data_IF_329751982546
#
_entry.id   IF_329751982546
#
_cell.length_a   1.000
_cell.length_b   1.000
_cell.length_c   1.000
_cell.angle_alpha   90.00
_cell.angle_beta   90.00
_cell.angle_gamma   90.00
#
_symmetry.space_group_name_H-M   'P 1'
#
loop_
_entity.id
_entity.type
_entity.pdbx_description
1 polymer ?
#
# COMPACT_ATOMS: atom_id res chain seq x y z
N UNK A 1 -30.88 -4.46 -5.79
CA UNK A 1 -30.93 -4.02 -4.63
C UNK A 1 -29.31 -3.47 -4.18
N UNK A 2 -29.58 -2.13 -4.66
CA UNK A 2 -28.09 -1.18 -4.84
C UNK A 2 -27.75 -1.55 -3.28
N UNK A 3 -26.19 -1.78 -3.17
CA UNK A 3 -25.57 -2.32 -1.63
C UNK A 3 -25.44 -1.16 -0.99
N UNK A 4 -26.29 -0.84 -0.09
CA UNK A 4 -26.27 0.04 1.10
C UNK A 4 -24.68 -0.25 1.85
N UNK A 5 -24.08 1.21 2.04
CA UNK A 5 -22.85 1.40 2.49
C UNK A 5 -23.61 1.06 4.19
N UNK A 6 -22.45 0.19 5.41
CA UNK A 6 -22.37 -0.10 6.30
C UNK A 6 -22.20 1.65 7.28
N UNK A 7 -22.59 1.81 8.54
CA UNK A 7 -22.54 2.86 9.46
C UNK A 7 -20.73 2.34 9.48
N UNK A 8 -20.46 3.97 10.01
CA UNK A 8 -19.38 3.74 10.49
C UNK A 8 -19.17 4.49 12.08
N UNK A 9 -18.09 3.83 13.11
CA UNK A 9 -18.13 4.77 13.79
C UNK A 9 -17.29 6.05 13.93
N UNK A 10 -16.65 6.61 12.96
CA UNK A 10 -16.17 7.67 12.41
C UNK A 10 -15.90 7.60 11.02
N UNK A 11 -15.33 8.48 10.26
CA UNK A 11 -15.13 8.67 8.91
C UNK A 11 -13.94 7.61 8.93
N UNK A 12 -13.49 7.85 7.13
CA UNK A 12 -11.81 7.37 7.44
C UNK A 12 -11.01 8.44 7.49
N UNK A 13 -11.18 9.63 6.77
CA UNK A 13 -10.34 11.18 7.58
C UNK A 13 -10.21 10.83 9.20
N UNK A 14 -10.74 10.39 10.15
CA UNK A 14 -10.70 10.37 11.59
C UNK A 14 -10.49 9.00 11.49
N UNK A 15 -9.73 7.92 11.50
CA UNK A 15 -9.85 6.54 11.93
C UNK A 15 -8.19 6.49 12.44
N UNK A 16 -6.93 7.19 12.19
CA UNK A 16 -5.84 7.20 12.44
C UNK A 16 -6.38 7.61 14.28
N UNK A 17 -6.97 8.48 15.10
CA UNK A 17 -7.46 9.38 15.73
C UNK A 17 -8.43 8.64 16.19
N UNK A 18 -8.93 7.56 15.82
CA UNK A 18 -10.16 6.67 16.68
C UNK A 18 -9.25 5.00 17.02
N UNK A 19 -8.51 5.01 16.28
CA UNK A 19 -7.43 3.49 16.78
C UNK A 19 -6.86 4.33 18.06
N UNK A 20 -6.30 6.10 17.84
CA UNK A 20 -5.30 5.60 19.00
C UNK A 20 -6.50 6.09 20.35
N UNK A 21 -7.24 6.98 20.25
CA UNK A 21 -7.89 6.84 21.31
C UNK A 21 -8.58 5.23 21.67
N UNK A 22 -8.39 4.29 21.53
CA UNK A 22 -9.02 2.89 21.67
C UNK A 22 -7.54 2.01 21.78
N UNK A 23 -6.52 2.31 22.73
CA UNK A 23 -5.12 1.61 22.98
C UNK A 23 -5.46 0.25 23.50
N UNK A 24 -6.50 0.18 24.20
CA UNK A 24 -6.48 -1.73 24.86
C UNK A 24 -7.82 -2.46 23.98
N UNK A 25 -8.37 -1.77 22.68
CA UNK A 25 -9.04 -2.35 22.18
C UNK A 25 -9.02 -3.27 21.06
N UNK A 26 -8.36 -4.82 20.81
CA UNK A 26 -7.67 -5.32 19.73
C UNK A 26 -8.12 -4.62 18.13
N UNK A 27 -7.33 -4.43 17.62
CA UNK A 27 -7.02 -4.02 16.42
C UNK A 27 -8.25 -4.51 15.30
N UNK A 28 -8.39 -5.51 15.43
CA UNK A 28 -9.33 -6.10 14.79
C UNK A 28 -10.60 -6.01 14.70
N UNK A 29 -10.92 -5.52 15.80
CA UNK A 29 -12.42 -5.16 16.68
C UNK A 29 -12.74 -3.78 15.62
N UNK A 30 -11.34 -2.85 15.92
CA UNK A 30 -11.56 -1.71 15.57
C UNK A 30 -11.79 -1.65 14.04
N UNK A 31 -11.35 -2.62 13.41
CA UNK A 31 -11.35 -2.28 12.16
C UNK A 31 -12.16 -3.04 10.84
N UNK A 32 -13.14 -4.14 11.71
CA UNK A 32 -14.01 -4.05 11.06
C UNK A 32 -15.23 -4.19 10.57
N UNK A 33 -15.82 -2.80 11.16
CA UNK A 33 -16.66 -1.70 10.41
C UNK A 33 -16.22 -1.28 8.94
N UNK A 34 -15.14 -0.86 9.35
CA UNK A 34 -13.96 -0.64 8.11
C UNK A 34 -14.32 -1.81 6.64
N UNK A 35 -13.81 -2.82 7.19
CA UNK A 35 -13.65 -3.88 6.01
C UNK A 35 -14.79 -4.34 6.01
N UNK A 36 -16.20 -4.17 6.22
CA UNK A 36 -17.53 -4.46 6.18
C UNK A 36 -17.74 -3.03 5.27
N UNK A 37 -17.57 -1.95 5.29
CA UNK A 37 -17.57 -1.10 4.12
C UNK A 37 -16.79 -1.10 3.21
N UNK A 38 -15.53 -1.23 3.62
CA UNK A 38 -14.47 -1.78 1.85
C UNK A 38 -15.61 -2.55 1.07
N UNK A 39 -15.80 -3.80 1.62
CA UNK A 39 -16.54 -4.93 0.79
C UNK A 39 -17.81 -4.16 -0.06
N UNK A 40 -18.37 -3.54 0.73
CA UNK A 40 -19.74 -3.22 -0.14
C UNK A 40 -19.22 -2.25 -1.02
N UNK A 41 -17.91 -1.35 -0.52
CA UNK A 41 -17.82 -0.48 -1.99
C UNK A 41 -17.47 -1.09 -2.89
N UNK A 42 -16.54 -2.09 -2.63
CA UNK A 42 -15.88 -2.94 -3.74
C UNK A 42 -17.24 -3.43 -5.12
N UNK A 43 -17.96 -3.80 -4.11
CA UNK A 43 -19.14 -4.06 -4.94
C UNK A 43 -19.73 -2.91 -5.67
N UNK A 44 -20.30 -1.78 -4.81
CA UNK A 44 -20.50 -0.83 -5.66
C UNK A 44 -19.29 0.10 -7.00
N UNK A 45 -17.98 -0.14 -6.46
CA UNK A 45 -17.10 0.08 -7.97
C UNK A 45 -17.25 -0.79 -9.21
N UNK A 46 -17.53 -1.79 -8.50
CA UNK A 46 -17.45 -3.23 -9.49
C UNK A 46 -18.79 -3.05 -10.35
N UNK A 47 -20.09 -2.61 -9.84
CA UNK A 47 -21.32 -2.98 -10.21
C UNK A 47 -22.38 -1.51 -10.62
N UNK A 48 -22.23 -0.29 -10.11
CA UNK A 48 -22.74 0.49 -9.79
C UNK A 48 -21.92 2.38 -9.62
N UNK A 49 -21.62 2.27 -11.37
CA UNK A 49 -21.03 3.68 -11.93
C UNK A 49 -21.27 4.76 -11.71
N UNK A 50 -22.84 4.70 -11.64
CA UNK A 50 -23.45 6.41 -10.60
C UNK A 50 -23.30 6.38 -9.69
N UNK A 51 -23.00 5.10 -8.48
CA UNK A 51 -23.30 5.66 -7.35
C UNK A 51 -22.29 6.66 -7.24
N UNK A 52 -22.94 7.68 -6.14
CA UNK A 52 -22.12 8.66 -5.44
C UNK A 52 -20.67 8.84 -4.71
N UNK A 53 -20.42 7.33 -4.29
CA UNK A 53 -19.41 6.79 -4.00
C UNK A 53 -18.24 7.12 -5.06
N UNK A 54 -18.71 6.70 -6.57
CA UNK A 54 -17.42 6.59 -7.61
C UNK A 54 -16.78 7.62 -7.62
N UNK A 55 -17.57 9.06 -7.18
CA UNK A 55 -17.25 10.29 -7.37
C UNK A 55 -16.09 10.99 -6.51
N UNK A 56 -16.35 10.14 -5.64
CA UNK A 56 -15.46 10.63 -4.35
C UNK A 56 -14.21 10.22 -4.16
N UNK A 57 -13.31 11.15 -4.61
CA UNK A 57 -11.71 10.64 -4.46
C UNK A 57 -11.39 9.46 -3.14
N UNK A 58 -12.10 10.18 -1.90
CA UNK A 58 -11.33 9.74 -0.82
C UNK A 58 -12.31 9.16 0.01
N UNK A 59 -13.41 8.48 -0.66
CA UNK A 59 -14.82 7.83 0.09
C UNK A 59 -14.40 6.98 1.02
N UNK A 60 -13.59 5.81 0.95
CA UNK A 60 -12.82 4.92 2.14
C UNK A 60 -11.57 4.62 1.81
N UNK A 61 -10.84 5.84 2.34
CA UNK A 61 -9.46 6.28 2.38
C UNK A 61 -8.91 7.02 3.30
N UNK A 62 -7.86 6.66 4.36
CA UNK A 62 -7.22 7.10 5.38
C UNK A 62 -6.25 8.69 4.76
N UNK A 63 -5.76 9.49 5.34
CA UNK A 63 -4.96 10.30 5.04
C UNK A 63 -4.37 9.67 6.01
N UNK A 64 -2.80 9.80 5.87
CA UNK A 64 -1.78 8.81 6.33
C UNK A 64 -1.07 9.86 7.59
N UNK A 65 -0.82 11.25 6.91
CA UNK A 65 -0.29 12.39 7.35
C UNK A 65 -1.28 13.71 8.03
N UNK A 66 -1.20 14.37 8.99
CA UNK A 66 -1.97 15.18 9.72
C UNK A 66 -1.84 16.40 8.40
N UNK A 67 -2.99 16.93 8.13
CA UNK A 67 -3.08 17.70 7.07
C UNK A 67 -2.22 19.50 7.36
N UNK A 68 -2.26 19.72 8.67
CA UNK A 68 -1.73 20.48 9.03
C UNK A 68 -0.26 20.50 9.44
N UNK A 69 -0.35 19.63 9.88
CA UNK A 69 1.36 19.30 10.89
C UNK A 69 2.30 18.88 9.88
N UNK A 70 1.90 17.56 8.76
CA UNK A 70 2.21 16.54 8.47
C UNK A 70 3.48 15.88 8.60
N UNK A 71 2.93 15.46 10.10
CA UNK A 71 2.86 14.41 11.05
C UNK A 71 2.34 13.09 10.84
N UNK A 72 2.32 12.14 11.49
CA UNK A 72 1.69 10.88 12.04
C UNK A 72 2.26 10.17 13.07
N UNK A 73 1.67 9.74 13.83
CA UNK A 73 1.59 8.66 14.73
C UNK A 73 1.09 7.61 15.04
N UNK A 74 1.08 6.66 14.08
CA UNK A 74 0.85 5.64 13.74
C UNK A 74 1.86 4.70 14.75
N UNK A 75 1.30 3.95 15.52
CA UNK A 75 2.51 3.26 16.24
C UNK A 75 1.90 1.53 16.32
N UNK A 76 2.85 0.78 15.94
CA UNK A 76 3.70 -0.81 16.14
C UNK A 76 2.67 -1.36 17.39
N UNK A 77 1.26 -2.24 17.13
CA UNK A 77 0.93 -3.26 18.52
C UNK A 77 1.25 -4.49 18.23
N UNK A 78 2.18 -4.70 18.55
CA UNK A 78 3.21 -5.51 18.65
C UNK A 78 2.29 -7.19 18.97
N UNK A 79 2.70 -8.38 18.25
CA UNK A 79 1.98 -9.27 19.43
C UNK A 79 3.09 -9.75 20.48
N UNK A 80 2.12 -10.38 21.13
CA UNK A 80 2.89 -11.08 22.03
C UNK A 80 2.86 -12.49 22.96
N UNK A 81 3.93 -12.88 21.39
CA UNK A 81 4.06 -14.38 21.45
C UNK A 81 4.00 -14.89 22.76
N UNK A 82 4.59 -14.68 24.20
CA UNK A 82 4.51 -15.93 25.45
C UNK A 82 3.13 -15.70 25.54
N UNK A 83 2.22 -14.93 25.33
CA UNK A 83 0.53 -14.85 25.80
C UNK A 83 -0.43 -15.62 24.58
N UNK A 84 0.01 -15.94 23.52
CA UNK A 84 -0.23 -16.90 22.35
C UNK A 84 -0.29 -18.16 22.48
N UNK A 85 -1.61 -18.84 22.62
CA UNK A 85 -1.64 -20.57 22.04
C UNK A 85 -0.85 -20.85 20.91
N UNK A 86 -0.69 -22.23 21.38
CA UNK A 86 -0.45 -23.08 20.11
C UNK A 86 -0.81 -22.72 19.08
N UNK A 87 -2.36 -22.87 18.98
CA UNK A 87 -3.44 -22.64 17.97
C UNK A 87 -3.72 -21.49 17.49
N UNK A 88 -3.19 -20.39 18.10
CA UNK A 88 -3.12 -19.18 17.54
C UNK A 88 -1.90 -18.96 16.75
N UNK A 89 -0.96 -19.25 17.16
CA UNK A 89 0.55 -19.30 16.14
C UNK A 89 0.32 -20.21 14.79
N UNK A 90 -0.77 -21.47 14.81
CA UNK A 90 -0.20 -22.19 13.91
C UNK A 90 -1.03 -21.40 12.93
N UNK A 91 -2.26 -20.33 13.36
CA UNK A 91 -3.14 -19.99 12.12
C UNK A 91 -1.99 -18.92 10.84
N UNK A 92 -0.91 -18.70 11.29
CA UNK A 92 0.41 -17.71 10.88
C UNK A 92 0.97 -18.67 10.13
N UNK A 93 0.81 -18.28 8.15
CA UNK A 93 1.44 -19.28 7.61
C UNK A 93 2.96 -18.58 7.32
N UNK A 94 3.64 -17.56 7.06
CA UNK A 94 4.79 -16.50 7.02
C UNK A 94 4.76 -16.11 8.34
N UNK A 95 5.31 -16.89 9.52
CA UNK A 95 5.37 -15.94 10.65
C UNK A 95 6.61 -14.96 10.69
N UNK A 96 6.88 -13.93 10.93
CA UNK A 96 8.20 -13.14 10.83
C UNK A 96 9.22 -13.77 11.81
N UNK A 97 10.55 -14.13 11.65
CA UNK A 97 11.70 -14.12 12.98
C UNK A 97 11.45 -13.01 13.80
N UNK A 98 12.28 -13.00 15.02
CA UNK A 98 12.09 -12.18 15.79
C UNK A 98 13.03 -10.97 15.81
N UNK A 99 14.04 -10.86 14.68
CA UNK A 99 14.90 -9.81 14.73
C UNK A 99 14.23 -8.80 13.38
N UNK A 100 13.07 -9.34 12.69
CA UNK A 100 12.19 -8.69 11.87
C UNK A 100 10.69 -8.02 12.40
N UNK A 101 10.35 -8.34 13.74
CA UNK A 101 9.71 -7.51 14.41
C UNK A 101 9.92 -6.72 15.03
N UNK A 102 8.87 -5.88 14.68
CA UNK A 102 9.47 -4.25 14.87
C UNK A 102 9.02 -4.17 16.81
N UNK A 103 9.22 -3.47 17.66
CA UNK A 103 8.81 -3.04 18.87
C UNK A 103 7.46 -2.28 19.03
N UNK A 104 7.30 -3.12 20.10
CA UNK A 104 5.66 -2.19 20.73
C UNK A 104 6.01 -0.99 20.58
N UNK A 105 4.89 -0.14 20.05
CA UNK A 105 5.03 1.44 20.35
C UNK A 105 5.70 2.18 19.68
N UNK A 106 6.76 1.21 19.05
CA UNK A 106 7.29 1.88 17.66
C UNK A 106 6.41 2.44 16.78
N UNK A 107 6.98 3.72 15.86
CA UNK A 107 6.42 4.25 14.37
C UNK A 107 6.33 2.75 13.55
N UNK A 108 4.96 2.72 13.47
CA UNK A 108 4.50 1.93 12.04
C UNK A 108 4.78 2.11 10.87
N UNK A 109 4.65 3.06 10.89
CA UNK A 109 5.35 3.94 9.41
C UNK A 109 6.11 5.54 9.94
N UNK A 110 6.72 5.98 8.63
CA UNK A 110 7.74 6.86 8.93
C UNK A 110 6.98 8.21 9.42
N UNK A 111 7.42 9.03 10.54
CA UNK A 111 6.40 9.82 11.52
C UNK A 111 6.24 11.56 10.93
N UNK A 112 6.77 11.61 9.31
CA UNK A 112 6.24 12.69 8.95
C UNK A 112 6.72 12.33 7.36
N UNK A 113 5.40 13.05 6.60
CA UNK A 113 5.48 13.09 5.09
C UNK A 113 6.67 14.17 4.44
N UNK A 114 7.54 14.94 5.20
CA UNK A 114 8.98 15.07 4.71
C UNK A 114 10.00 13.79 4.68
N UNK A 115 9.70 13.20 5.63
CA UNK A 115 10.56 11.99 5.90
C UNK A 115 9.99 11.04 4.74
N UNK A 116 8.48 10.85 4.25
CA UNK A 116 8.24 9.89 3.29
C UNK A 116 8.94 10.70 1.82
N UNK A 117 8.30 11.16 1.47
CA UNK A 117 8.90 12.57 0.40
C UNK A 117 10.74 12.36 0.10
N UNK A 118 11.53 12.29 0.93
CA UNK A 118 12.56 12.33 1.04
C UNK A 118 12.74 10.41 0.53
N UNK A 119 12.32 9.97 1.30
CA UNK A 119 12.47 8.38 1.07
C UNK A 119 12.06 8.01 -0.22
N UNK A 120 10.93 8.00 -0.88
CA UNK A 120 10.00 7.70 -2.27
C UNK A 120 10.92 8.60 -3.09
N UNK A 121 11.49 10.10 -2.99
CA UNK A 121 12.27 10.65 -3.97
C UNK A 121 13.78 10.04 -4.25
N UNK A 122 14.04 9.56 -3.21
CA UNK A 122 15.79 8.40 -2.94
C UNK A 122 15.02 7.12 -3.75
N UNK A 123 13.86 6.21 -3.16
CA UNK A 123 13.72 5.22 -4.15
C UNK A 123 13.38 5.15 -5.62
N UNK A 124 13.11 6.53 -5.87
CA UNK A 124 12.40 6.76 -7.43
C UNK A 124 13.63 6.68 -8.47
N UNK A 125 14.82 7.40 -7.56
CA UNK A 125 15.65 8.03 -7.99
C UNK A 125 15.55 9.52 -8.91
N UNK A 126 14.87 9.97 -8.06
CA UNK A 126 14.32 11.49 -8.74
C UNK A 126 12.97 10.90 -10.11
N UNK A 127 12.88 10.29 -10.82
CA UNK A 127 12.40 10.08 -12.06
C UNK A 127 10.81 10.99 -12.14
N UNK A 128 10.39 10.97 -10.81
CA UNK A 128 9.30 11.54 -11.13
C UNK A 128 8.86 13.43 -10.20
N UNK A 129 10.56 14.25 -10.23
CA UNK A 129 10.77 15.16 -9.29
C UNK A 129 9.24 16.32 -10.38
N UNK A 130 9.46 16.17 -11.92
CA UNK A 130 8.73 17.19 -12.93
C UNK A 130 7.65 16.47 -12.92
N UNK A 131 6.79 15.82 -12.37
CA UNK A 131 5.63 14.80 -12.26
C UNK A 131 4.31 15.72 -12.19
N UNK A 132 3.77 16.15 -13.12
CA UNK A 132 2.17 16.48 -12.66
C UNK A 132 1.12 15.49 -11.79
N UNK A 133 0.73 15.98 -11.17
CA UNK A 133 0.23 14.66 -10.23
C UNK A 133 -1.14 14.39 -10.37
N UNK A 134 -1.76 15.76 -10.79
CA UNK A 134 -3.15 15.96 -11.28
C UNK A 134 -3.35 14.48 -12.24
N UNK A 135 -4.95 13.72 -11.61
CA UNK A 135 -5.24 12.67 -12.27
C UNK A 135 -4.42 11.59 -11.82
N UNK A 136 -3.21 11.14 -11.09
CA UNK A 136 -2.75 10.40 -11.22
C UNK A 136 -2.02 10.42 -9.85
N UNK A 137 -1.51 8.90 -9.43
CA UNK A 137 -0.68 8.24 -8.05
C UNK A 137 -0.11 7.38 -8.65
N UNK A 138 0.85 7.46 -7.52
CA UNK A 138 2.06 6.33 -7.18
C UNK A 138 1.04 5.27 -6.33
N UNK A 139 1.13 4.03 -6.01
CA UNK A 139 0.17 3.48 -5.21
C UNK A 139 1.21 1.54 -5.37
N UNK A 140 0.74 1.13 -4.03
CA UNK A 140 1.03 -0.28 -4.05
C UNK A 140 2.67 -0.17 -3.76
N UNK A 141 3.82 -0.93 -4.03
CA UNK A 141 5.29 -1.17 -3.74
C UNK A 141 5.92 -0.38 -3.32
N UNK A 142 6.26 0.61 -4.26
CA UNK A 142 6.99 1.80 -4.03
C UNK A 142 6.66 2.57 -3.00
N UNK A 143 5.35 2.93 -3.03
CA UNK A 143 4.58 3.94 -1.61
C UNK A 143 5.15 3.39 -0.15
N UNK A 144 4.57 1.98 -0.21
CA UNK A 144 4.64 0.79 0.97
C UNK A 144 5.92 1.07 1.40
N UNK A 145 7.04 0.96 0.48
CA UNK A 145 8.69 0.87 1.01
C UNK A 145 9.00 2.01 1.20
N UNK A 146 8.83 2.88 0.87
CA UNK A 146 8.90 4.38 1.08
C UNK A 146 8.41 4.75 2.48
N UNK A 147 7.14 4.58 2.71
CA UNK A 147 6.53 4.80 4.25
C UNK A 147 6.71 4.03 5.52
N UNK A 148 7.81 2.86 4.71
CA UNK A 148 7.87 2.21 6.21
C UNK A 148 9.35 2.54 7.12
N UNK A 149 9.37 2.14 7.93
CA UNK A 149 10.25 2.38 8.97
C UNK A 149 11.76 2.30 8.50
N UNK A 150 12.66 3.08 7.68
CA UNK A 150 13.88 2.24 7.49
C UNK A 150 14.88 1.83 8.67
N UNK A 151 15.44 0.88 8.68
CA UNK A 151 16.82 0.54 10.26
C UNK A 151 17.67 1.53 10.32
N UNK A 152 17.89 1.35 11.33
CA UNK A 152 18.80 2.82 11.90
C UNK A 152 20.23 2.85 10.80
N UNK A 153 20.62 1.98 11.32
CA UNK A 153 21.79 1.54 10.35
C UNK A 153 21.99 2.14 8.82
N UNK A 154 20.64 2.39 8.46
CA UNK A 154 20.86 2.62 6.93
C UNK A 154 20.40 4.46 6.69
N UNK A 155 19.61 4.49 7.69
CA UNK A 155 18.42 6.17 7.74
C UNK A 155 19.62 7.21 7.74
N UNK A 156 20.64 7.18 8.38
CA UNK A 156 21.76 8.11 8.44
C UNK A 156 22.84 8.77 7.26
N UNK A 157 22.07 8.52 6.55
CA UNK A 157 22.66 8.67 4.41
C UNK A 157 22.28 8.56 3.71
N UNK A 158 22.10 9.47 2.84
CA UNK A 158 21.75 9.06 1.09
C UNK A 158 21.93 8.01 0.85
N UNK A 159 23.60 7.75 1.24
CA UNK A 159 23.82 6.26 0.56
C UNK A 159 23.42 5.12 1.44
N UNK A 160 23.13 5.38 2.80
CA UNK A 160 23.19 3.65 2.92
C UNK A 160 21.31 4.06 2.72
N UNK A 161 20.15 4.72 2.64
CA UNK A 161 18.93 4.75 1.99
C UNK A 161 19.39 3.88 0.39
N UNK A 162 20.19 4.24 -0.25
CA UNK A 162 20.29 3.53 -1.84
C UNK A 162 20.70 2.41 -1.40
N UNK A 163 21.42 2.20 -0.52
CA UNK A 163 21.84 0.68 -0.18
C UNK A 163 20.72 -0.51 -0.20
N UNK A 164 20.10 0.12 1.05
CA UNK A 164 18.72 -0.51 1.92
C UNK A 164 17.78 -0.50 0.84
N UNK A 165 17.56 0.41 -0.14
CA UNK A 165 16.48 0.40 -1.18
C UNK A 165 16.86 -0.40 -2.78
N UNK A 166 17.92 -0.23 -2.83
CA UNK A 166 18.34 -0.57 -4.17
C UNK A 166 18.92 -2.49 -4.29
N UNK A 167 19.75 -2.34 -3.29
CA UNK A 167 20.51 -3.37 -3.02
C UNK A 167 20.25 -4.99 -2.06
N UNK A 168 19.18 -4.07 -0.73
CA UNK A 168 18.44 -4.97 0.49
C UNK A 168 16.89 -5.53 0.58
N UNK A 169 16.49 -4.52 0.40
CA UNK A 169 15.13 -4.23 0.46
C UNK A 169 13.67 -4.25 -0.80
N UNK A 170 14.49 -4.18 -1.68
CA UNK A 170 13.76 -3.89 -2.85
C UNK A 170 13.94 -3.66 -4.26
N UNK A 171 15.16 -4.48 -4.58
CA UNK A 171 16.13 -4.24 -5.57
C UNK A 171 15.19 -4.31 -6.65
N UNK A 172 14.56 -5.32 -7.19
CA UNK A 172 13.23 -5.31 -8.35
C UNK A 172 12.39 -5.02 -8.73
N UNK A 173 11.63 -3.85 -7.55
CA UNK A 173 10.76 -3.13 -7.26
C UNK A 173 10.54 -2.43 -8.78
N UNK A 174 9.29 -2.39 -9.57
CA UNK A 174 8.85 -1.17 -10.32
C UNK A 174 8.08 -0.10 -9.34
N UNK A 175 7.47 0.93 -10.05
CA UNK A 175 6.78 1.98 -9.74
C UNK A 175 5.51 2.04 -10.60
N UNK A 176 4.66 1.32 -9.71
CA UNK A 176 3.34 1.75 -10.40
C UNK A 176 2.68 3.09 -10.12
N UNK A 177 2.11 3.79 -11.35
CA UNK A 177 1.03 4.72 -11.91
C UNK A 177 0.27 4.38 -12.61
N UNK A 178 -1.42 5.01 -12.06
CA UNK A 178 -2.48 4.94 -12.04
C UNK A 178 -3.32 6.29 -12.30
N UNK A 179 -3.82 6.10 -13.31
CA UNK A 179 -4.92 7.38 -14.12
C UNK A 179 -6.11 6.74 -13.78
N UNK A 180 -6.76 8.04 -13.07
CA UNK A 180 -7.92 8.04 -12.16
C UNK A 180 -8.96 9.39 -12.73
N UNK A 181 -9.95 9.33 -12.80
CA UNK A 181 -11.17 10.18 -13.44
C UNK A 181 -11.02 11.04 -14.84
N UNK A 182 -10.70 10.50 -15.55
CA UNK A 182 -10.01 10.76 -16.62
C UNK A 182 -10.94 10.25 -17.73
N UNK A 183 -11.16 10.84 -18.87
CA UNK A 183 -11.79 10.08 -20.16
C UNK A 183 -10.50 9.72 -21.14
N UNK A 184 -10.54 8.43 -21.94
CA UNK A 184 -9.40 7.86 -22.84
C UNK A 184 -8.47 8.94 -23.54
N UNK A 185 -9.67 9.74 -24.14
CA UNK A 185 -8.31 10.94 -25.02
C UNK A 185 -7.79 11.80 -23.37
N UNK A 186 -7.98 12.07 -22.59
CA UNK A 186 -7.55 12.95 -21.58
C UNK A 186 -6.54 11.84 -21.26
N UNK A 187 -6.50 10.76 -21.31
CA UNK A 187 -5.67 9.78 -20.44
C UNK A 187 -4.43 9.06 -21.70
N UNK A 188 -4.93 9.26 -22.70
CA UNK A 188 -3.60 9.29 -23.58
C UNK A 188 -2.59 10.35 -23.57
N UNK A 189 -3.36 11.55 -23.41
CA UNK A 189 -2.45 12.72 -23.09
C UNK A 189 -1.62 12.80 -21.87
N UNK A 190 -2.48 12.51 -21.09
CA UNK A 190 -1.58 12.33 -19.70
C UNK A 190 -0.56 10.92 -19.33
N UNK A 191 -0.57 9.87 -20.75
CA UNK A 191 0.50 9.05 -20.85
C UNK A 191 1.55 9.33 -21.44
N UNK A 192 1.53 10.60 -22.32
CA UNK A 192 2.30 11.35 -23.56
C UNK A 192 3.42 12.56 -22.14
N UNK A 193 2.40 13.22 -21.31
CA UNK A 193 3.42 13.95 -20.43
C UNK A 193 3.90 13.44 -19.17
N UNK A 194 3.61 12.06 -18.82
CA UNK A 194 4.12 11.35 -17.87
C UNK A 194 5.55 10.86 -18.37
N UNK A 195 5.19 10.65 -19.87
CA UNK A 195 6.71 9.96 -20.38
C UNK A 195 7.47 11.25 -21.20
N UNK A 196 7.56 12.54 -21.04
CA UNK A 196 7.52 13.46 -21.25
C UNK A 196 8.27 13.74 -20.00
N UNK A 197 7.39 13.79 -19.01
CA UNK A 197 8.20 14.28 -17.32
C UNK A 197 8.96 13.62 -17.19
N UNK A 198 9.27 12.12 -17.48
CA UNK A 198 10.02 11.15 -17.27
C UNK A 198 11.47 11.24 -17.68
N UNK A 199 11.39 11.48 -19.71
CA UNK A 199 12.23 11.64 -19.90
C UNK A 199 13.31 12.81 -20.21
N UNK A 200 12.39 14.27 -19.19
CA UNK A 200 13.15 15.10 -19.02
C UNK A 200 14.25 15.02 -17.83
N UNK A 201 13.22 14.43 -16.58
CA UNK A 201 14.32 14.10 -15.31
C UNK A 201 15.28 13.75 -15.50
N UNK A 202 14.79 12.02 -16.53
CA UNK A 202 16.41 11.37 -16.05
C UNK A 202 17.59 11.43 -17.25
N UNK A 203 18.70 11.43 -16.52
CA UNK A 203 19.93 11.94 -17.69
C UNK A 203 19.60 10.81 -18.42
N UNK A 204 19.52 9.68 -18.83
CA UNK A 204 19.68 8.44 -19.54
C UNK A 204 18.58 8.13 -20.24
N UNK A 205 19.19 7.68 -21.63
CA UNK A 205 18.36 6.88 -22.36
C UNK A 205 17.14 6.22 -21.90
N UNK A 206 15.86 6.45 -22.40
CA UNK A 206 14.26 5.66 -21.76
C UNK A 206 13.86 4.99 -22.79
N UNK A 207 13.67 3.53 -23.09
CA UNK A 207 12.82 2.49 -23.34
C UNK A 207 11.18 2.29 -23.33
N UNK A 208 10.19 2.71 -23.79
CA UNK A 208 8.69 2.64 -23.48
C UNK A 208 8.47 1.27 -24.20
N UNK A 209 7.96 0.58 -23.21
CA UNK A 209 7.29 -0.36 -23.75
C UNK A 209 5.92 -0.88 -23.37
N UNK A 210 4.86 -0.96 -24.37
CA UNK A 210 3.37 -1.20 -24.12
C UNK A 210 3.32 -2.94 -24.25
N UNK A 211 2.44 -3.09 -23.54
CA UNK A 211 1.93 -4.39 -23.28
C UNK A 211 -0.09 -4.63 -23.25
N UNK A 212 -0.79 -5.13 -22.71
CA UNK A 212 -1.79 -5.17 -23.20
C UNK A 212 -2.38 -4.35 -21.38
N UNK A 213 -1.82 -4.25 -20.34
CA UNK A 213 -2.23 -3.94 -19.40
C UNK A 213 -1.41 -3.28 -18.99
N UNK A 214 -0.58 -2.35 -19.50
CA UNK A 214 0.64 -1.45 -18.70
C UNK A 214 1.50 -0.76 -19.98
N UNK A 215 1.85 0.43 -19.91
CA UNK A 215 2.99 0.73 -20.68
C UNK A 215 4.14 0.84 -19.55
N UNK A 216 5.64 0.69 -19.63
CA UNK A 216 6.62 0.68 -18.82
C UNK A 216 7.48 1.72 -19.49
N UNK A 217 8.20 2.57 -18.75
CA UNK A 217 9.48 3.42 -19.35
C UNK A 217 10.31 2.70 -18.91
N UNK A 218 11.34 2.37 -19.03
CA UNK A 218 12.69 1.70 -18.62
C UNK A 218 13.63 2.85 -18.89
N UNK A 219 15.00 2.47 -17.84
CA UNK A 219 16.19 3.01 -17.95
C UNK A 219 17.17 2.51 -17.24
N UNK A 220 19.05 2.78 -17.42
CA UNK A 220 19.40 2.26 -16.66
C UNK A 220 19.48 2.17 -15.76
N UNK A 221 19.94 1.03 -14.50
CA UNK A 221 19.90 1.06 -13.36
C UNK A 221 21.19 2.70 -12.65
N UNK A 222 20.64 2.68 -11.60
CA UNK A 222 19.86 2.84 -10.84
C UNK A 222 18.05 3.03 -11.00
N UNK A 223 18.18 3.36 -12.08
CA UNK A 223 16.45 4.14 -12.54
C UNK A 223 15.85 2.59 -12.39
N UNK A 224 14.40 2.87 -11.83
CA UNK A 224 13.48 1.69 -11.55
C UNK A 224 12.31 1.85 -12.57
N UNK A 225 11.98 0.83 -12.95
CA UNK A 225 10.67 1.41 -14.16
C UNK A 225 9.79 1.75 -13.54
N UNK A 226 9.27 2.59 -14.55
CA UNK A 226 7.83 3.37 -14.16
C UNK A 226 6.83 2.57 -14.94
N UNK A 227 5.75 1.83 -14.47
CA UNK A 227 4.46 1.61 -14.78
C UNK A 227 3.87 2.05 -15.16
N UNK A 228 2.80 2.86 -16.26
CA UNK A 228 1.55 3.26 -15.96
C UNK A 228 0.88 1.96 -16.25
N UNK A 229 -0.46 2.00 -15.43
CA UNK A 229 -1.70 1.33 -15.50
C UNK A 229 -2.62 1.74 -16.30
N UNK A 230 -2.93 0.78 -17.63
CA UNK A 230 -3.55 1.44 -18.80
C UNK A 230 -5.12 1.08 -18.13
N UNK A 231 -5.96 0.41 -16.81
CA UNK A 231 -7.01 0.51 -16.81
C UNK A 231 -7.12 1.99 -16.13
N UNK A 232 -8.47 2.74 -16.20
CA UNK A 232 -8.67 4.00 -15.72
C UNK A 232 -9.42 3.96 -14.74
N UNK A 233 -9.37 4.48 -13.86
CA UNK A 233 -10.45 4.20 -12.48
C UNK A 233 -11.04 5.43 -12.69
N UNK A 234 -12.09 5.69 -11.28
CA UNK A 234 -12.70 6.46 -11.26
C UNK A 234 -12.27 7.24 -10.34
N UNK A 235 -11.93 6.61 -9.59
CA UNK A 235 -11.17 7.26 -8.07
C UNK A 235 -9.92 6.64 -7.47
N UNK A 236 -9.50 7.66 -6.38
CA UNK A 236 -8.26 7.04 -5.67
C UNK A 236 -8.72 5.87 -4.69
N UNK A 237 -10.08 5.95 -4.31
CA UNK A 237 -10.62 5.00 -3.50
C UNK A 237 -10.45 3.87 -4.24
N UNK A 238 -11.15 3.94 -5.74
CA UNK A 238 -11.32 2.61 -6.53
C UNK A 238 -9.85 2.17 -6.75
N UNK A 239 -8.85 2.72 -6.61
CA UNK A 239 -7.59 2.14 -7.19
C UNK A 239 -7.53 1.33 -5.70
N UNK A 240 -7.26 1.70 -4.59
CA UNK A 240 -7.06 1.07 -3.15
C UNK A 240 -7.63 -0.19 -2.94
N UNK A 241 -9.16 0.27 -2.96
CA UNK A 241 -10.27 -1.05 -3.04
C UNK A 241 -9.76 -2.13 -3.98
N UNK A 242 -9.29 -2.11 -4.73
CA UNK A 242 -8.68 -3.11 -6.07
C UNK A 242 -7.71 -3.98 -5.98
N UNK A 243 -6.29 -3.51 -4.96
CA UNK A 243 -5.53 -4.14 -4.35
C UNK A 243 -6.00 -5.53 -3.75
N UNK A 244 -5.75 -6.50 -3.79
CA UNK A 244 -5.51 -8.06 -3.23
C UNK A 244 -4.76 -7.90 -1.38
N UNK A 245 -4.01 -7.58 -1.73
CA UNK A 245 -2.78 -7.72 -0.19
C UNK A 245 -2.91 -6.27 0.92
N UNK A 246 -3.12 -6.39 1.56
CA UNK A 246 -3.69 -5.32 2.87
C UNK A 246 -2.68 -4.50 2.50
N UNK A 247 -1.35 -4.52 3.25
CA UNK A 247 -0.11 -3.81 3.03
C UNK A 247 -0.21 -2.50 1.65
N UNK A 248 -0.06 -3.17 0.61
CA UNK A 248 -0.52 -3.07 -0.70
C UNK A 248 -0.96 -1.43 -0.67
N UNK A 249 -1.93 -1.35 0.01
CA UNK A 249 -3.35 -0.61 -0.08
C UNK A 249 -3.14 0.86 0.31
N UNK A 250 -1.76 1.26 -0.56
CA UNK A 250 -1.34 2.73 -0.25
C UNK A 250 -0.96 3.51 -1.61
N UNK A 251 -1.52 4.69 -1.36
CA UNK A 251 -1.15 5.69 -2.51
C UNK A 251 -0.41 6.85 -2.15
N UNK A 252 -0.18 7.40 -3.07
CA UNK A 252 0.74 8.94 -3.29
C UNK A 252 0.57 9.40 -4.09
N UNK A 253 -0.57 10.94 -4.18
CA UNK A 253 -0.69 11.73 -4.88
C UNK A 253 0.24 13.09 -5.35
N UNK A 254 1.59 12.89 -5.05
CA UNK A 254 2.14 14.13 -4.91
C UNK A 254 2.38 15.10 -4.19
N UNK A 255 1.36 15.20 -3.14
CA UNK A 255 0.81 16.06 -1.77
C UNK A 255 0.96 14.84 -0.67
N UNK A 256 -0.16 14.15 -0.64
CA UNK A 256 -0.50 13.27 0.28
C UNK A 256 -0.34 11.83 0.27
N UNK A 257 -0.21 10.99 0.98
CA UNK A 257 -0.46 9.60 1.20
C UNK A 257 -1.84 9.14 2.05
N UNK A 258 -2.54 8.47 1.13
CA UNK A 258 -3.38 7.52 1.26
C UNK A 258 -3.75 6.19 1.57
N UNK A 259 -4.17 5.83 2.66
CA UNK A 259 -3.90 4.04 3.16
C UNK A 259 -5.50 3.77 3.03
N UNK A 260 -5.87 2.24 2.48
CA UNK A 260 -7.16 1.94 3.25
C UNK A 260 -6.87 1.77 4.85
N UNK A 261 -7.81 1.71 5.79
CA UNK A 261 -7.66 1.15 6.71
C UNK A 261 -7.36 -0.46 7.21
N UNK A 262 -7.82 -1.13 6.32
CA UNK A 262 -6.49 -2.61 6.28
C UNK A 262 -5.58 -2.39 5.49
N UNK A 263 -4.95 -1.63 5.12
CA UNK A 263 -3.71 -1.07 4.90
C UNK A 263 -2.65 -0.60 6.36
N UNK A 264 -3.06 0.57 6.50
CA UNK A 264 -3.12 0.88 8.57
C UNK A 264 -3.03 -0.10 9.29
N UNK A 265 -4.21 -1.32 9.60
CA UNK A 265 -3.55 -2.18 10.50
C UNK A 265 -2.84 -3.13 9.97
N UNK A 266 -2.36 -3.32 9.20
CA UNK A 266 -1.13 -4.23 8.63
C UNK A 266 -0.20 -3.81 8.60
N UNK A 267 0.36 -2.43 8.99
CA UNK A 267 1.47 -1.61 9.53
C UNK A 267 1.63 -1.37 10.56
N UNK A 268 0.36 -1.54 11.73
CA UNK A 268 0.35 -1.56 13.04
C UNK A 268 0.55 -2.69 13.75
N UNK A 269 0.08 -4.09 12.90
CA UNK A 269 0.01 -5.29 13.77
C UNK A 269 1.46 -6.08 12.55
N UNK A 270 1.93 -5.46 11.98
CA UNK A 270 2.83 -6.21 10.58
C UNK A 270 2.21 -7.82 9.83
N UNK A 271 1.09 -7.49 10.01
CA UNK A 271 0.33 -8.35 9.50
C UNK A 271 -0.42 -8.61 8.46
N UNK A 272 -0.24 -8.94 7.24
CA UNK A 272 -1.59 -9.20 5.72
C UNK A 272 -2.60 -10.51 6.53
N UNK A 273 -3.60 -10.13 6.29
CA UNK A 273 -4.91 -11.45 6.65
C UNK A 273 -5.30 -11.69 5.37
N UNK A 274 -5.07 -13.02 4.81
CA UNK A 274 -5.75 -13.80 4.29
C UNK A 274 -6.94 -13.64 3.83
N UNK A 275 -7.44 -12.55 2.69
CA UNK A 275 -9.10 -12.66 2.05
C UNK A 275 -9.11 -13.38 1.36
N UNK A 276 -9.40 -14.41 1.02
CA UNK A 276 -10.10 -15.04 -0.11
C UNK A 276 -11.08 -14.46 -1.42
N UNK A 277 -11.69 -13.35 -0.75
CA UNK A 277 -12.50 -12.77 -1.91
C UNK A 277 -11.65 -11.69 -2.75
N UNK A 278 -10.54 -11.65 -2.63
CA UNK A 278 -9.57 -10.42 -3.19
C UNK A 278 -8.45 -11.21 -3.93
N UNK A 279 -8.59 -12.67 -3.73
CA UNK A 279 -7.20 -13.52 -4.19
C UNK A 279 -7.36 -13.19 -5.66
N UNK A 280 -6.22 -12.72 -6.06
CA UNK A 280 -5.79 -12.19 -7.56
C UNK A 280 -4.72 -13.53 -8.01
N UNK A 281 -4.56 -13.63 -9.28
CA UNK A 281 -3.79 -14.64 -10.02
C UNK A 281 -2.37 -14.12 -9.37
N UNK A 282 -1.72 -13.35 -8.74
CA UNK A 282 -0.53 -13.28 -7.78
C UNK A 282 -0.51 -13.41 -6.44
N UNK A 283 -2.00 -13.25 -5.97
CA UNK A 283 -2.17 -13.06 -4.53
C UNK A 283 -0.57 -13.93 -3.73
N UNK A 284 -0.54 -15.33 -3.65
CA UNK A 284 0.12 -16.04 -3.02
C UNK A 284 1.62 -15.72 -2.85
N UNK A 285 1.82 -15.07 -4.29
CA UNK A 285 3.21 -14.54 -4.79
C UNK A 285 3.50 -13.32 -4.03
N UNK A 286 2.67 -12.57 -4.30
CA UNK A 286 2.56 -10.91 -3.52
C UNK A 286 2.77 -11.00 -1.94
N UNK A 287 1.72 -12.30 -1.13
CA UNK A 287 1.81 -12.21 -0.15
C UNK A 287 3.35 -12.66 0.59
N UNK A 288 3.86 -13.88 -0.25
CA UNK A 288 5.46 -13.79 -0.05
C UNK A 288 6.08 -12.51 -0.44
N UNK A 289 6.26 -11.96 -1.09
CA UNK A 289 7.11 -10.87 -1.46
C UNK A 289 6.87 -9.83 -0.65
N UNK A 290 5.61 -9.62 0.10
CA UNK A 290 5.49 -8.72 1.52
C UNK A 290 6.03 -9.24 2.30
N UNK A 291 6.37 -10.76 2.91
CA UNK A 291 6.67 -11.48 4.02
C UNK A 291 8.69 -11.01 4.24
N UNK A 292 9.12 -10.96 3.23
CA UNK A 292 10.09 -10.53 2.95
C UNK A 292 10.67 -8.97 3.34
N UNK A 293 9.32 -8.30 3.06
CA UNK A 293 9.06 -6.72 3.73
C UNK A 293 9.10 -6.19 4.98
N UNK A 294 8.58 -7.64 5.73
CA UNK A 294 8.71 -7.58 7.02
C UNK A 294 7.09 -7.43 7.88
N UNK A 295 6.19 -8.38 6.76
CA UNK A 295 4.70 -8.40 7.19
C UNK A 295 4.67 -9.78 7.53
N UNK A 296 4.13 -10.57 8.84
CA UNK A 296 3.68 -12.10 8.39
C UNK A 296 2.13 -11.99 7.54
N UNK A 297 1.58 -13.28 7.29
CA UNK A 297 0.87 -13.77 6.73
C UNK A 297 -0.47 -14.88 7.90
N UNK A 298 -1.00 -14.02 8.19
CA UNK A 298 -2.33 -14.76 8.97
C UNK A 298 -3.48 -14.90 8.65
N UNK A 299 -4.04 -16.34 8.73
CA UNK A 299 -5.03 -16.96 8.16
C UNK A 299 -5.96 -17.39 9.13
N UNK A 300 -6.99 -16.74 9.55
CA UNK A 300 -7.76 -17.00 10.83
C UNK A 300 -8.66 -18.27 10.35
N UNK A 301 -8.53 -18.51 9.66
CA UNK A 301 -9.50 -20.44 8.99
C UNK A 301 -8.60 -21.23 8.76
N UNK A 302 -7.42 -21.34 8.66
CA UNK A 302 -6.37 -21.83 8.49
C UNK A 302 -6.48 -23.15 9.98
N UNK A 303 -6.37 -24.85 9.15
CA UNK A 303 -6.84 -25.65 10.35
C UNK A 303 -5.49 -26.69 9.67
N UNK A 304 -4.58 -26.54 9.98
CA UNK A 304 -3.15 -27.14 9.79
C UNK A 304 -3.61 -28.53 9.85
N UNK A 305 -4.57 -29.33 10.75
CA UNK A 305 -4.73 -31.03 10.18
C UNK A 305 -5.47 -31.46 9.37
N UNK A 306 -5.83 -30.12 8.44
CA UNK A 306 -6.56 -30.47 7.25
C UNK A 306 -5.67 -30.29 5.98
N UNK A 307 -3.81 -29.85 6.67
CA UNK A 307 -3.40 -30.03 5.11
C UNK A 307 -2.30 -31.02 5.32
N UNK A 308 -2.22 -31.55 4.28
CA UNK A 308 -1.35 -32.65 4.11
C UNK A 308 0.01 -32.50 3.97
N UNK A 309 1.10 -32.79 5.12
CA UNK A 309 2.49 -32.65 5.10
C UNK A 309 3.00 -33.00 3.77
N UNK A 310 2.59 -33.84 3.05
CA UNK A 310 3.10 -34.63 2.13
C UNK A 310 2.93 -34.52 0.71
N UNK A 311 2.91 -33.56 0.02
CA UNK A 311 2.91 -32.96 -1.12
C UNK A 311 3.67 -34.21 -1.80
N UNK A 312 2.63 -35.39 -2.36
CA UNK A 312 3.05 -36.15 -3.67
C UNK A 312 3.03 -36.18 -4.58
#
# INVERSE_FOLDING_TARGET
MTPSLPSLPVKHHDFVQYIQSHPETPIEELVKPYNAFDASARKIFAQDPAHALVKDNFANIVPIFDTTTGSTDIRVRARDLSAETPEQKEKYILPLPHDKRRLNGSHAVVPSLAEFQNNFALFTEGALGDLDWSNVVAAGSAVVTSLLPVPEKYRNSKRGLRQYYHEQFAPASDIDLFLYGLTEEQAIEKIKHIENSIRNTILYETTTIRTKNTITIASQYPQRHVQIVLRIYHSVAEILTGFDVDCSCAAYDGQQVYASPRAVVSYITQTNQIDLTRRSPSYENRLSKYSHRGFEVFWPQLDRSKVDPVCK
#
